data_IF_671129463832
#
_entry.id   IF_671129463832
#
_cell.length_a   1.000
_cell.length_b   1.000
_cell.length_c   1.000
_cell.angle_alpha   90.00
_cell.angle_beta   90.00
_cell.angle_gamma   90.00
#
_symmetry.space_group_name_H-M   'P 1'
#
loop_
_entity.id
_entity.type
_entity.pdbx_description
1 polymer ?
#
# COMPACT_ATOMS: atom_id res chain seq x y z
N UNK A 1 33.28 -21.01 35.52
CA UNK A 1 32.97 -19.57 34.70
C UNK A 1 32.55 -20.33 33.41
N UNK A 2 31.29 -20.28 32.67
CA UNK A 2 30.78 -20.39 31.78
C UNK A 2 31.70 -19.77 30.19
N UNK A 3 32.26 -20.58 29.53
CA UNK A 3 32.30 -19.86 28.09
C UNK A 3 31.67 -19.13 27.38
N UNK A 4 32.67 -17.91 26.95
CA UNK A 4 31.70 -17.20 26.50
C UNK A 4 31.41 -17.89 24.80
N UNK A 5 30.09 -18.10 24.27
CA UNK A 5 29.94 -18.18 22.84
C UNK A 5 30.06 -17.29 22.27
N UNK A 6 31.70 -17.02 20.81
CA UNK A 6 31.29 -16.21 19.99
C UNK A 6 30.21 -16.23 19.23
N UNK A 7 29.39 -15.17 18.74
CA UNK A 7 28.16 -15.40 18.16
C UNK A 7 29.03 -15.63 16.63
N UNK A 8 28.45 -16.53 15.87
CA UNK A 8 28.49 -16.84 14.32
C UNK A 8 28.19 -16.08 13.51
N UNK A 9 29.16 -15.23 12.64
CA UNK A 9 29.27 -14.50 11.55
C UNK A 9 27.75 -14.86 10.61
N UNK A 10 26.72 -14.65 10.69
CA UNK A 10 25.50 -14.79 9.14
C UNK A 10 25.70 -13.82 8.88
N UNK A 11 25.91 -14.62 7.03
CA UNK A 11 26.53 -14.20 6.54
C UNK A 11 25.44 -12.85 6.17
N UNK A 12 25.33 -11.46 6.18
CA UNK A 12 24.26 -10.16 5.84
C UNK A 12 23.89 -10.32 4.83
N UNK A 13 23.21 -11.31 4.36
CA UNK A 13 22.58 -11.16 2.85
C UNK A 13 21.84 -9.59 2.67
N UNK A 14 21.54 -8.62 2.30
CA UNK A 14 21.40 -7.68 2.63
C UNK A 14 19.97 -7.32 1.46
N UNK A 15 18.71 -7.52 1.75
CA UNK A 15 17.97 -7.12 0.60
C UNK A 15 18.67 -5.87 -0.11
N UNK A 16 17.98 -5.99 -1.63
CA UNK A 16 18.52 -4.74 -2.51
C UNK A 16 17.28 -3.62 -1.79
N UNK A 17 18.02 -2.43 -2.16
CA UNK A 17 16.72 -1.42 -1.95
C UNK A 17 15.54 -1.50 -3.32
N UNK A 18 14.46 -0.87 -3.39
CA UNK A 18 13.74 -0.70 -4.17
C UNK A 18 14.65 0.18 -5.42
N UNK A 19 15.16 0.95 -5.19
CA UNK A 19 16.18 1.67 -6.14
C UNK A 19 17.26 0.89 -6.87
N UNK A 20 17.77 -0.27 -5.80
CA UNK A 20 18.70 -1.25 -6.60
C UNK A 20 18.35 -2.07 -7.82
N UNK A 21 17.01 -2.76 -7.47
CA UNK A 21 16.07 -3.27 -8.01
C UNK A 21 15.93 -2.84 -9.46
N UNK A 22 15.31 -1.66 -9.10
CA UNK A 22 14.65 -0.87 -10.49
C UNK A 22 15.94 -0.30 -11.57
N UNK A 23 16.71 0.15 -10.76
CA UNK A 23 18.24 0.57 -11.63
C UNK A 23 18.68 -1.16 -12.55
N UNK A 24 18.59 -1.84 -11.93
CA UNK A 24 19.08 -3.03 -12.30
C UNK A 24 18.01 -3.78 -13.29
N UNK A 25 16.75 -3.34 -13.21
CA UNK A 25 16.08 -4.00 -14.24
C UNK A 25 15.81 -3.24 -15.33
N UNK A 26 15.53 -1.66 -15.20
CA UNK A 26 15.99 -0.97 -16.21
C UNK A 26 17.62 -1.36 -17.67
N UNK A 27 18.71 -1.55 -16.56
CA UNK A 27 19.86 -2.30 -17.52
C UNK A 27 19.56 -3.38 -18.07
N UNK A 28 18.87 -4.71 -17.53
CA UNK A 28 18.37 -5.83 -17.67
C UNK A 28 17.78 -5.22 -19.21
N UNK A 29 16.71 -4.86 -19.22
CA UNK A 29 15.66 -4.74 -20.35
C UNK A 29 16.44 -4.11 -21.18
N UNK A 30 17.47 -2.93 -21.36
CA UNK A 30 18.19 -2.20 -22.16
C UNK A 30 18.72 -3.17 -22.68
N UNK A 31 19.84 -4.55 -22.15
CA UNK A 31 20.22 -5.07 -22.68
C UNK A 31 19.26 -6.10 -23.61
N UNK A 32 18.66 -6.71 -23.31
CA UNK A 32 17.35 -7.44 -23.94
C UNK A 32 16.78 -7.01 -25.31
N UNK A 33 16.93 -5.36 -24.91
CA UNK A 33 16.43 -4.63 -26.58
C UNK A 33 17.35 -4.83 -28.09
N UNK A 34 19.10 -5.52 -27.68
CA UNK A 34 19.75 -5.92 -28.23
C UNK A 34 19.67 -7.71 -29.23
N UNK A 35 18.74 -7.61 -28.14
CA UNK A 35 18.77 -9.15 -28.24
C UNK A 35 17.32 -9.86 -28.90
N UNK A 36 16.28 -9.16 -28.34
CA UNK A 36 14.67 -9.36 -28.61
C UNK A 36 14.31 -8.44 -29.91
N UNK A 37 13.95 -8.84 -30.89
CA UNK A 37 13.56 -8.24 -31.85
C UNK A 37 12.40 -7.47 -31.94
N UNK A 38 12.24 -6.00 -31.99
CA UNK A 38 11.19 -5.24 -31.37
C UNK A 38 9.82 -6.00 -32.69
N UNK A 39 8.56 -5.44 -32.02
CA UNK A 39 6.87 -5.88 -32.50
C UNK A 39 6.01 -5.12 -32.16
N UNK A 40 4.97 -5.02 -32.89
CA UNK A 40 3.92 -4.22 -33.08
C UNK A 40 3.04 -4.80 -32.77
N UNK A 41 1.63 -4.82 -32.41
CA UNK A 41 0.44 -5.50 -32.83
C UNK A 41 -0.61 -4.09 -33.40
N UNK A 42 -0.84 -4.29 -34.65
CA UNK A 42 -2.07 -3.33 -35.14
C UNK A 42 -3.03 -2.92 -33.75
N UNK A 43 -3.64 -1.77 -33.76
CA UNK A 43 -4.63 -1.36 -32.61
C UNK A 43 -5.37 -0.56 -33.35
N UNK A 44 -6.60 -0.68 -33.15
CA UNK A 44 -7.46 -0.08 -33.51
C UNK A 44 -8.59 0.70 -32.34
N UNK A 45 -9.34 1.66 -32.42
CA UNK A 45 -9.88 2.39 -31.33
C UNK A 45 -11.41 1.71 -30.88
N UNK A 46 -10.68 1.47 -29.48
CA UNK A 46 -11.96 0.81 -28.78
C UNK A 46 -12.68 1.79 -28.39
N UNK A 47 -14.40 1.73 -28.93
CA UNK A 47 -15.39 2.70 -27.89
C UNK A 47 -15.38 2.34 -26.67
N UNK A 48 -14.91 1.08 -25.77
CA UNK A 48 -15.48 0.23 -25.42
C UNK A 48 -14.34 0.98 -23.89
N UNK A 49 -12.95 1.35 -24.38
CA UNK A 49 -11.78 1.37 -23.40
C UNK A 49 -11.20 2.95 -24.21
N UNK A 50 -12.27 3.35 -24.81
CA UNK A 50 -12.00 4.96 -25.04
C UNK A 50 -10.53 5.20 -24.91
N UNK A 51 -10.10 4.22 -26.19
CA UNK A 51 -8.30 4.06 -26.59
C UNK A 51 -8.04 3.06 -27.33
N UNK A 52 -7.13 2.99 -27.88
CA UNK A 52 -6.40 1.98 -29.31
C UNK A 52 -6.43 0.70 -28.02
N UNK A 53 -6.64 -0.67 -28.84
CA UNK A 53 -6.22 -1.42 -28.48
C UNK A 53 -5.37 -2.33 -29.41
N UNK A 54 -4.56 -2.99 -28.82
CA UNK A 54 -3.81 -4.31 -29.70
C UNK A 54 -4.91 -5.45 -30.04
N UNK A 55 -4.99 -5.54 -31.78
CA UNK A 55 -5.41 -6.99 -31.97
C UNK A 55 -4.80 -7.98 -32.01
N UNK A 56 -5.61 -9.07 -31.10
CA UNK A 56 -4.58 -10.55 -31.44
C UNK A 56 -4.49 -11.40 -32.29
N UNK A 57 -3.54 -11.77 -32.69
CA UNK A 57 -3.12 -12.12 -33.84
C UNK A 57 -2.50 -11.28 -34.82
N UNK A 58 -2.08 -10.34 -34.67
CA UNK A 58 -1.43 -9.06 -36.08
C UNK A 58 -0.04 -8.67 -35.17
N UNK A 59 0.45 -9.51 -34.83
CA UNK A 59 1.87 -9.25 -34.39
C UNK A 59 2.89 -8.87 -35.36
N UNK A 60 3.88 -8.15 -35.59
CA UNK A 60 4.25 -7.88 -36.87
C UNK A 60 5.93 -7.85 -36.58
N UNK A 61 7.04 -8.18 -36.98
CA UNK A 61 8.02 -7.51 -36.55
C UNK A 61 8.34 -5.75 -37.06
N UNK A 62 9.41 -5.35 -36.32
CA UNK A 62 9.13 -3.54 -36.40
C UNK A 62 10.86 -3.38 -36.80
N UNK A 63 11.68 -1.91 -37.29
CA UNK A 63 12.28 -1.37 -37.27
C UNK A 63 13.08 -1.79 -35.34
N UNK A 64 14.38 -2.81 -35.12
CA UNK A 64 14.67 -2.33 -33.91
C UNK A 64 15.40 -1.22 -33.43
N UNK A 65 14.95 -0.86 -31.95
CA UNK A 65 15.32 0.41 -31.30
C UNK A 65 16.08 0.44 -30.18
N UNK A 66 17.41 -0.53 -30.01
CA UNK A 66 18.35 -0.79 -28.90
C UNK A 66 18.80 0.55 -28.38
N UNK A 67 18.34 0.59 -26.47
CA UNK A 67 18.57 1.31 -25.98
C UNK A 67 20.08 1.63 -25.56
N UNK A 68 20.11 2.90 -25.39
CA UNK A 68 21.76 3.79 -25.45
C UNK A 68 22.38 3.54 -23.76
N UNK A 69 23.20 4.02 -23.32
CA UNK A 69 23.57 3.95 -21.89
C UNK A 69 23.05 5.57 -21.76
N UNK A 70 23.19 6.24 -22.43
CA UNK A 70 22.04 7.49 -22.28
C UNK A 70 20.41 7.24 -21.70
N UNK A 71 20.28 6.68 -22.49
CA UNK A 71 18.52 6.47 -22.25
C UNK A 71 18.17 5.35 -21.11
N UNK A 72 19.54 4.49 -21.00
CA UNK A 72 19.25 4.45 -19.61
C UNK A 72 19.28 5.01 -18.36
N UNK A 73 20.23 6.12 -18.42
CA UNK A 73 20.48 7.51 -17.08
C UNK A 73 19.30 7.61 -16.81
N UNK A 74 18.54 7.68 -18.46
CA UNK A 74 17.08 8.88 -18.50
C UNK A 74 15.65 8.51 -18.24
N UNK A 75 16.12 7.06 -18.38
CA UNK A 75 14.77 6.24 -17.73
C UNK A 75 14.20 6.66 -16.51
N UNK A 76 14.77 6.72 -15.53
CA UNK A 76 13.83 7.22 -14.08
C UNK A 76 13.20 8.60 -14.49
N UNK A 77 13.82 9.39 -15.30
CA UNK A 77 13.58 10.97 -15.63
C UNK A 77 12.03 10.74 -16.93
N UNK A 78 12.17 9.94 -17.72
CA UNK A 78 11.45 9.60 -18.81
C UNK A 78 9.93 8.87 -18.24
N UNK A 79 10.40 7.91 -16.83
CA UNK A 79 9.11 7.39 -16.16
C UNK A 79 8.20 8.01 -15.52
N UNK A 80 8.98 8.97 -15.12
CA UNK A 80 7.97 10.34 -14.63
C UNK A 80 7.23 10.93 -15.28
N UNK A 81 8.29 11.81 -16.57
CA UNK A 81 7.63 12.39 -17.47
C UNK A 81 8.44 12.50 -19.01
N UNK A 82 8.11 12.04 -20.05
CA UNK A 82 8.66 12.16 -21.12
C UNK A 82 9.08 13.23 -21.33
N UNK A 83 10.36 13.49 -21.64
CA UNK A 83 10.09 15.12 -22.29
C UNK A 83 10.65 14.90 -23.68
N UNK A 84 10.61 14.22 -24.24
CA UNK A 84 10.42 14.33 -25.63
C UNK A 84 9.29 14.14 -26.21
N UNK A 85 8.16 12.86 -25.98
CA UNK A 85 7.14 13.13 -26.49
C UNK A 85 5.89 14.13 -25.42
N UNK A 86 6.43 14.95 -24.68
CA UNK A 86 5.72 16.13 -23.87
C UNK A 86 4.24 14.97 -22.67
N UNK A 87 4.54 13.46 -22.64
CA UNK A 87 3.83 12.70 -22.12
C UNK A 87 3.98 12.57 -20.65
N UNK A 88 3.20 12.95 -19.91
CA UNK A 88 2.93 12.69 -18.51
C UNK A 88 2.88 11.30 -18.31
N UNK A 89 3.56 10.54 -17.56
CA UNK A 89 3.91 8.82 -16.91
C UNK A 89 3.62 8.97 -15.31
N UNK A 90 4.17 8.76 -15.02
CA UNK A 90 4.05 8.58 -13.22
C UNK A 90 3.88 10.26 -12.78
N UNK A 91 3.87 11.52 -12.80
CA UNK A 91 4.46 12.31 -13.08
C UNK A 91 3.02 12.82 -11.94
N UNK A 92 1.95 12.44 -12.68
CA UNK A 92 0.53 11.96 -11.96
C UNK A 92 -0.13 11.50 -10.38
N UNK A 93 0.98 10.52 -9.95
CA UNK A 93 0.45 9.60 -8.83
C UNK A 93 1.68 10.12 -8.20
N UNK A 94 3.28 10.71 -8.78
CA UNK A 94 3.93 11.47 -7.33
C UNK A 94 3.21 12.85 -6.95
N UNK A 95 2.38 13.32 -7.70
CA UNK A 95 2.06 14.83 -7.43
C UNK A 95 0.97 14.05 -6.36
N UNK A 96 0.12 13.07 -6.74
CA UNK A 96 -1.18 12.89 -5.91
C UNK A 96 -0.43 12.33 -4.25
N UNK A 97 0.67 11.70 -4.47
CA UNK A 97 1.05 11.25 -2.93
C UNK A 97 1.27 12.44 -2.24
N UNK A 98 2.02 13.86 -3.16
CA UNK A 98 2.79 14.95 -2.68
C UNK A 98 1.71 15.63 -1.82
N UNK A 99 0.24 15.92 -2.46
CA UNK A 99 -1.06 16.42 -2.06
C UNK A 99 -1.73 16.12 -1.16
N UNK A 100 -1.93 14.47 -1.10
CA UNK A 100 -1.96 13.81 -0.17
C UNK A 100 -1.32 14.22 1.35
N UNK A 101 -0.24 13.95 1.31
CA UNK A 101 0.80 14.41 2.24
C UNK A 101 0.75 15.74 2.68
N UNK A 102 0.92 16.54 1.89
CA UNK A 102 0.32 18.10 2.32
C UNK A 102 -1.03 17.99 3.13
N UNK A 103 -2.14 17.60 2.55
CA UNK A 103 -3.64 17.48 3.17
C UNK A 103 -3.59 17.22 4.65
N UNK A 104 -2.93 16.11 4.82
CA UNK A 104 -2.36 14.99 6.11
C UNK A 104 -1.69 15.91 6.88
N UNK A 105 -0.73 17.04 6.52
CA UNK A 105 -0.17 17.74 7.25
C UNK A 105 -1.15 18.84 8.08
N UNK A 106 -1.80 19.32 7.06
CA UNK A 106 -2.76 20.84 7.09
C UNK A 106 -3.93 20.08 8.21
N UNK A 107 -4.11 19.22 8.08
CA UNK A 107 -5.27 18.43 8.93
C UNK A 107 -4.73 18.40 10.06
N UNK A 108 -3.68 17.40 10.68
CA UNK A 108 -3.03 17.27 11.28
C UNK A 108 -2.22 18.11 12.16
N UNK A 109 -2.07 19.34 11.92
CA UNK A 109 -1.94 20.76 12.01
C UNK A 109 -3.06 21.56 13.01
N UNK A 110 -4.10 21.62 12.18
CA UNK A 110 -5.64 21.95 12.31
C UNK A 110 -5.47 21.05 14.00
N UNK A 111 -5.51 19.87 14.54
CA UNK A 111 -6.04 19.13 15.31
C UNK A 111 -7.22 18.39 15.20
N UNK A 112 -8.12 18.93 13.95
CA UNK A 112 -8.94 18.08 13.36
C UNK A 112 -9.13 16.80 13.45
N UNK A 113 -7.87 16.05 13.40
CA UNK A 113 -7.89 14.78 13.45
C UNK A 113 -8.05 14.10 14.89
N UNK A 114 -7.37 14.81 15.46
CA UNK A 114 -7.62 14.62 17.42
C UNK A 114 -8.87 14.65 17.64
N UNK A 115 -9.26 15.81 17.26
CA UNK A 115 -11.10 16.66 17.62
C UNK A 115 -11.57 15.08 17.07
N UNK A 116 -11.82 14.81 16.08
CA UNK A 116 -12.36 13.75 15.38
C UNK A 116 -12.45 12.45 16.04
N UNK A 117 -11.40 11.79 16.31
CA UNK A 117 -11.06 10.87 17.13
C UNK A 117 -11.56 10.66 18.38
N UNK A 118 -11.19 11.92 19.20
CA UNK A 118 -11.54 12.37 20.63
C UNK A 118 -13.11 12.13 20.83
N UNK A 119 -14.07 12.71 20.03
CA UNK A 119 -15.28 12.69 19.40
C UNK A 119 -15.87 10.97 19.17
N UNK A 120 -14.86 10.60 18.18
CA UNK A 120 -15.41 9.20 17.57
C UNK A 120 -14.99 7.96 19.04
N UNK A 121 -13.90 8.54 19.84
CA UNK A 121 -13.86 7.49 21.33
C UNK A 121 -14.94 7.74 22.19
N UNK A 122 -15.75 9.66 22.36
CA UNK A 122 -16.40 9.69 23.15
C UNK A 122 -17.52 9.13 22.89
N UNK A 123 -18.00 8.86 21.56
CA UNK A 123 -19.31 8.14 21.40
C UNK A 123 -19.61 7.10 21.47
N UNK A 124 -17.69 6.45 21.35
CA UNK A 124 -18.17 5.12 21.60
C UNK A 124 -17.59 4.48 22.53
N UNK A 125 -17.77 5.01 23.91
CA UNK A 125 -17.42 4.88 25.57
C UNK A 125 -18.76 3.75 25.48
N UNK A 126 -18.25 2.49 26.16
CA UNK A 126 -18.97 1.19 26.14
C UNK A 126 -19.45 0.33 25.19
N UNK A 127 -19.08 0.68 23.90
CA UNK A 127 -19.09 0.37 22.81
C UNK A 127 -17.87 0.26 21.78
N UNK A 128 -16.34 0.18 22.80
CA UNK A 128 -15.33 0.38 21.71
C UNK A 128 -14.98 -0.83 20.92
N UNK A 129 -16.00 -1.98 20.90
CA UNK A 129 -15.87 -2.98 19.67
C UNK A 129 -16.14 -2.42 18.27
N UNK A 130 -16.95 -1.82 18.31
CA UNK A 130 -17.86 -1.07 16.82
C UNK A 130 -16.26 -0.51 16.56
N UNK A 131 -15.44 0.03 16.49
CA UNK A 131 -14.18 0.87 16.71
C UNK A 131 -13.80 0.24 15.40
N UNK A 132 -13.83 -1.17 15.34
CA UNK A 132 -13.03 -2.11 14.67
C UNK A 132 -13.55 -2.18 13.33
N UNK A 133 -14.59 -2.57 12.96
CA UNK A 133 -15.57 -2.91 12.11
C UNK A 133 -15.71 -1.19 11.28
N UNK A 134 -15.59 -0.11 12.15
CA UNK A 134 -15.71 0.97 11.20
C UNK A 134 -14.28 1.51 10.60
N UNK A 135 -13.42 1.86 11.80
CA UNK A 135 -12.21 1.79 10.98
C UNK A 135 -11.98 0.95 10.02
N UNK A 136 -11.54 -0.44 9.86
CA UNK A 136 -11.47 -1.57 8.82
C UNK A 136 -12.24 -0.86 7.52
N UNK A 137 -13.34 -0.67 7.30
CA UNK A 137 -14.45 -0.51 6.73
C UNK A 137 -13.82 0.95 6.03
N UNK A 138 -13.48 2.17 6.72
CA UNK A 138 -13.06 3.08 6.16
C UNK A 138 -11.70 2.67 5.45
N UNK A 139 -10.46 2.18 6.02
CA UNK A 139 -9.46 1.63 5.20
C UNK A 139 -9.68 0.52 4.22
N UNK A 140 -10.78 -0.13 3.96
CA UNK A 140 -10.98 -0.65 3.04
C UNK A 140 -11.53 -0.37 1.70
N UNK A 141 -12.55 0.77 2.00
CA UNK A 141 -12.89 1.91 1.29
C UNK A 141 -11.54 2.62 0.20
N UNK A 142 -10.59 3.32 1.40
CA UNK A 142 -9.37 3.97 0.73
C UNK A 142 -8.54 2.65 -0.21
N UNK A 143 -8.69 1.45 0.03
CA UNK A 143 -7.96 0.63 -0.40
C UNK A 143 -8.54 -0.04 -1.73
N UNK A 144 -10.37 0.25 -1.68
CA UNK A 144 -10.73 -0.51 -2.85
C UNK A 144 -10.38 0.63 -3.95
N UNK A 145 -10.55 1.98 -3.81
CA UNK A 145 -10.80 3.33 -4.70
C UNK A 145 -9.26 3.27 -5.21
N UNK A 146 -8.82 3.66 -4.26
CA UNK A 146 -6.88 4.23 -4.46
C UNK A 146 -6.04 3.32 -4.10
N UNK A 147 -6.03 2.12 -3.56
CA UNK A 147 -5.03 1.27 -2.96
C UNK A 147 -4.17 1.66 -1.72
N UNK A 148 -5.12 2.33 -1.03
CA UNK A 148 -4.27 3.58 -0.17
C UNK A 148 -3.41 2.44 0.78
N UNK A 149 -1.87 2.41 0.55
CA UNK A 149 -1.27 1.62 1.32
C UNK A 149 -0.03 2.47 1.89
N UNK A 150 0.49 3.36 1.65
CA UNK A 150 1.43 4.46 1.83
C UNK A 150 1.05 5.36 2.34
N UNK A 151 -0.50 6.29 1.87
CA UNK A 151 -1.15 6.90 2.95
C UNK A 151 -1.37 6.21 4.60
N UNK A 152 -1.68 5.00 4.79
CA UNK A 152 -1.68 4.79 6.13
C UNK A 152 -0.70 4.94 6.75
N UNK A 153 0.42 4.94 6.57
CA UNK A 153 1.63 5.24 7.39
C UNK A 153 1.59 6.14 8.67
N UNK A 154 0.68 7.31 8.15
CA UNK A 154 0.19 8.43 9.26
C UNK A 154 -0.88 8.28 10.19
N UNK A 155 -1.83 6.78 9.86
CA UNK A 155 -2.42 6.81 10.81
C UNK A 155 -2.69 6.03 11.57
N UNK A 156 -0.95 4.93 11.49
CA UNK A 156 0.01 4.23 12.68
C UNK A 156 0.22 5.18 13.94
N UNK A 157 0.45 6.16 13.42
CA UNK A 157 0.88 6.91 15.13
C UNK A 157 -0.21 7.82 15.59
N UNK A 158 -1.43 7.75 14.70
CA UNK A 158 -2.75 8.50 15.13
C UNK A 158 -3.47 7.41 16.15
N UNK A 159 -3.43 6.32 15.14
CA UNK A 159 -4.60 5.00 16.26
C UNK A 159 -4.49 4.19 16.95
N UNK A 160 -2.76 4.17 17.17
CA UNK A 160 -1.98 3.04 17.83
C UNK A 160 -2.58 4.12 19.12
N UNK A 161 -2.22 5.17 19.65
CA UNK A 161 -2.29 5.49 21.03
C UNK A 161 -3.83 5.34 20.94
N UNK A 162 -5.22 5.71 20.06
CA UNK A 162 -6.15 5.50 20.65
C UNK A 162 -7.24 4.15 21.18
N UNK A 163 -6.32 3.43 20.16
CA UNK A 163 -6.96 1.98 19.99
C UNK A 163 -6.41 1.38 21.95
N UNK A 164 -4.82 1.82 22.09
CA UNK A 164 -4.41 1.41 23.35
C UNK A 164 -5.35 2.20 24.60
N UNK A 165 -5.68 3.56 24.35
CA UNK A 165 -6.60 3.95 25.12
C UNK A 165 -8.03 3.31 25.07
N UNK A 166 -8.50 2.61 24.39
CA UNK A 166 -9.73 1.94 24.34
C UNK A 166 -9.53 0.91 24.66
N UNK A 167 -8.58 0.20 25.75
CA UNK A 167 -8.51 -1.16 26.39
C UNK A 167 -8.09 -2.04 25.22
N UNK A 168 -7.34 -1.63 24.07
CA UNK A 168 -6.59 -2.79 23.00
C UNK A 168 -5.22 -2.52 22.94
N UNK A 169 -4.38 -2.97 22.16
CA UNK A 169 -3.14 -3.10 21.99
C UNK A 169 -2.48 -2.74 20.47
N UNK A 170 -1.44 -2.36 20.74
CA UNK A 170 -0.68 -2.00 19.11
C UNK A 170 -0.93 -2.59 17.89
N UNK A 171 -0.80 -3.97 18.49
CA UNK A 171 -1.65 -4.50 17.09
C UNK A 171 -2.89 -4.75 16.66
N UNK A 172 -3.60 -4.21 17.40
CA UNK A 172 -4.81 -4.19 17.22
C UNK A 172 -5.19 -2.96 16.15
N UNK A 173 -4.23 -1.73 16.38
CA UNK A 173 -4.54 -0.44 15.68
C UNK A 173 -3.81 -1.01 14.21
N UNK A 174 -2.53 -1.53 14.52
CA UNK A 174 -1.97 -2.30 13.20
C UNK A 174 -3.23 -3.10 11.86
N UNK A 175 -3.78 -3.87 12.71
CA UNK A 175 -4.27 -5.00 12.14
C UNK A 175 -5.46 -4.05 11.59
N UNK A 176 -6.15 -3.38 12.40
CA UNK A 176 -7.11 -2.32 11.91
C UNK A 176 -6.77 -1.55 10.47
N UNK A 177 -5.83 -1.02 10.45
CA UNK A 177 -4.84 -0.16 9.40
C UNK A 177 -4.83 -1.39 7.92
N UNK A 178 -3.90 -2.09 8.34
CA UNK A 178 -2.95 -3.00 7.44
C UNK A 178 -3.88 -3.95 7.06
N UNK A 179 -4.79 -4.71 7.83
CA UNK A 179 -5.74 -5.25 7.39
C UNK A 179 -6.98 -4.36 6.24
N UNK A 180 -7.01 -3.71 6.99
CA UNK A 180 -8.59 -2.95 6.60
C UNK A 180 -7.96 -2.40 5.21
N UNK A 181 -7.13 -1.99 4.70
CA UNK A 181 -6.78 -1.31 3.58
C UNK A 181 -6.22 -2.35 2.18
N UNK A 182 -5.96 -3.35 2.99
CA UNK A 182 -4.97 -4.58 2.44
C UNK A 182 -6.63 -5.22 1.83
N UNK A 183 -6.86 -5.50 2.40
CA UNK A 183 -8.35 -6.16 2.16
C UNK A 183 -9.04 -5.40 0.99
N UNK A 184 -9.19 -4.27 1.36
CA UNK A 184 -9.61 -3.23 0.05
C UNK A 184 -8.84 -3.19 -1.17
N UNK A 185 -7.56 -3.43 -1.21
CA UNK A 185 -6.55 -3.85 -2.19
C UNK A 185 -7.07 -4.75 -2.88
N UNK A 186 -7.16 -6.36 -2.24
CA UNK A 186 -7.67 -7.57 -2.63
C UNK A 186 -8.82 -7.43 -3.49
N UNK A 187 -9.72 -6.37 -2.97
CA UNK A 187 -11.02 -6.42 -3.93
C UNK A 187 -11.73 -5.48 -4.61
N UNK A 188 -10.04 -4.47 -5.02
CA UNK A 188 -9.78 -3.24 -6.05
C UNK A 188 -11.08 -3.31 -6.91
N UNK A 189 -12.61 -2.33 -6.33
CA UNK A 189 -13.30 -2.35 -7.14
C UNK A 189 -13.15 -1.56 -8.20
N UNK A 190 -12.56 0.40 -8.22
CA UNK A 190 -12.83 0.63 -8.64
C UNK A 190 -10.90 1.72 -8.57
N UNK A 191 -10.03 0.75 -7.96
CA UNK A 191 -8.22 0.81 -8.09
C UNK A 191 -7.84 1.25 -9.17
N UNK A 192 -7.62 2.59 -9.21
CA UNK A 192 -6.71 3.52 -10.45
C UNK A 192 -5.21 2.58 -10.07
N UNK A 193 -4.36 2.28 -9.20
CA UNK A 193 -3.18 1.55 -9.60
C UNK A 193 -3.27 0.22 -9.84
N UNK A 194 -4.37 -0.55 -9.49
CA UNK A 194 -4.18 -1.91 -9.87
C UNK A 194 -5.79 -2.10 -11.05
N UNK A 195 -6.44 -2.42 -10.81
CA UNK A 195 -7.77 -2.73 -11.70
C UNK A 195 -7.62 -1.64 -12.88
N UNK A 196 -7.98 -0.37 -12.65
CA UNK A 196 -7.82 0.48 -13.91
C UNK A 196 -6.75 -0.01 -15.05
N UNK A 197 -5.52 0.06 -14.20
CA UNK A 197 -3.90 -0.25 -15.33
C UNK A 197 -4.33 -1.18 -15.89
N UNK A 198 -4.30 -2.50 -15.16
CA UNK A 198 -4.45 -3.81 -15.63
C UNK A 198 -5.65 -4.12 -16.60
N UNK A 199 -6.83 -3.45 -16.31
CA UNK A 199 -8.29 -3.77 -17.23
C UNK A 199 -8.07 -2.59 -18.55
N UNK A 200 -6.83 -1.72 -18.57
CA UNK A 200 -6.30 -0.91 -19.67
C UNK A 200 -5.59 -1.98 -21.34
N UNK A 201 -4.61 -2.37 -19.75
CA UNK A 201 -3.67 -3.06 -20.65
C UNK A 201 -4.33 -4.18 -21.26
N UNK A 202 -5.63 -5.29 -20.62
CA UNK A 202 -5.48 -6.17 -21.69
C UNK A 202 -7.24 -6.03 -22.30
N UNK A 203 -7.38 -4.10 -22.52
CA UNK A 203 -8.18 -3.46 -23.62
C UNK A 203 -9.91 -4.02 -22.96
N UNK A 204 -9.99 -3.79 -22.05
CA UNK A 204 -11.52 -4.71 -21.04
C UNK A 204 -11.71 -3.27 -20.04
N UNK A 205 -13.42 -3.13 -20.11
CA UNK A 205 -13.80 -2.22 -19.24
C UNK A 205 -13.28 -2.83 -17.91
N UNK A 206 -12.80 -1.48 -16.96
CA UNK A 206 -12.73 -1.86 -15.46
C UNK A 206 -13.52 -2.37 -14.76
N UNK A 207 -14.56 -1.94 -14.93
CA UNK A 207 -16.28 -2.93 -14.71
C UNK A 207 -16.40 -4.57 -15.21
N UNK A 208 -15.66 -4.99 -15.76
CA UNK A 208 -15.31 -6.57 -16.45
C UNK A 208 -15.52 -7.24 -14.86
N UNK A 209 -16.06 -8.07 -14.56
CA UNK A 209 -15.67 -8.76 -12.87
C UNK A 209 -15.95 -8.12 -11.95
N UNK A 210 -16.77 -6.99 -11.71
CA UNK A 210 -17.12 -6.11 -10.95
C UNK A 210 -17.80 -6.80 -9.56
N UNK A 211 -18.47 -7.37 -9.92
CA UNK A 211 -19.29 -8.15 -8.99
C UNK A 211 -18.56 -9.51 -8.02
N UNK A 212 -17.55 -10.31 -9.07
CA UNK A 212 -16.73 -10.76 -8.37
C UNK A 212 -15.79 -10.52 -7.26
N UNK A 213 -15.36 -9.07 -7.69
CA UNK A 213 -14.56 -8.46 -6.91
C UNK A 213 -15.26 -7.54 -5.79
N UNK A 214 -16.78 -6.99 -5.82
CA UNK A 214 -17.68 -6.62 -4.90
C UNK A 214 -17.68 -8.27 -3.62
N UNK A 215 -17.87 -8.81 -4.47
CA UNK A 215 -17.58 -10.44 -3.45
C UNK A 215 -17.00 -10.92 -2.54
N UNK A 216 -15.99 -10.90 -3.27
CA UNK A 216 -14.13 -10.62 -2.42
C UNK A 216 -14.12 -10.07 -1.49
N UNK A 217 -14.72 -8.44 -1.64
CA UNK A 217 -14.73 -7.57 -0.92
C UNK A 217 -15.08 -8.16 0.45
N UNK A 218 -16.04 -7.87 0.11
CA UNK A 218 -17.31 -8.49 1.47
C UNK A 218 -17.32 -10.02 2.31
N UNK A 219 -16.29 -10.71 1.16
CA UNK A 219 -16.29 -12.05 1.83
C UNK A 219 -15.32 -12.07 2.72
N UNK A 220 -13.96 -11.17 2.40
CA UNK A 220 -12.56 -10.92 2.91
C UNK A 220 -12.92 -9.53 4.16
N UNK A 221 -13.91 -8.54 3.82
CA UNK A 221 -14.45 -8.00 5.07
C UNK A 221 -14.63 -8.27 6.36
N UNK A 222 -15.55 -9.17 5.75
CA UNK A 222 -16.28 -9.93 7.17
C UNK A 222 -15.80 -11.08 7.71
N UNK A 223 -14.89 -11.59 7.06
CA UNK A 223 -13.83 -12.41 7.49
C UNK A 223 -12.78 -12.19 8.64
N UNK A 224 -12.02 -11.30 7.86
CA UNK A 224 -11.25 -10.60 8.11
C UNK A 224 -11.48 -9.48 9.60
N UNK A 225 -12.53 -8.75 9.15
CA UNK A 225 -13.08 -8.24 10.67
C UNK A 225 -13.24 -8.81 11.87
N UNK A 226 -13.95 -10.13 11.56
CA UNK A 226 -13.94 -11.32 12.43
C UNK A 226 -13.22 -11.61 13.07
N UNK A 227 -11.96 -11.70 12.54
CA UNK A 227 -10.93 -12.65 13.03
C UNK A 227 -9.87 -10.75 13.92
N UNK A 228 -9.95 -9.59 13.65
CA UNK A 228 -9.47 -8.72 14.69
C UNK A 228 -10.37 -8.60 15.60
N UNK A 229 -12.11 -8.39 15.70
CA UNK A 229 -12.72 -8.53 16.33
C UNK A 229 -12.45 -9.64 17.74
N UNK A 230 -12.22 -10.60 16.95
CA UNK A 230 -11.65 -11.91 17.96
C UNK A 230 -10.61 -11.75 18.93
N UNK A 231 -9.76 -11.17 18.18
CA UNK A 231 -8.47 -11.02 18.58
C UNK A 231 -8.32 -10.10 19.65
N UNK A 232 -9.24 -8.85 19.05
CA UNK A 232 -9.32 -7.75 20.04
C UNK A 232 -10.00 -7.67 21.38
N UNK A 233 -10.86 -8.87 21.43
CA UNK A 233 -11.86 -8.65 22.78
C UNK A 233 -10.92 -9.79 23.17
N UNK A 234 -10.00 -10.47 22.86
CA UNK A 234 -9.35 -11.66 23.81
C UNK A 234 -8.39 -10.71 24.24
N UNK A 235 -7.49 -10.25 24.01
CA UNK A 235 -6.36 -9.01 24.20
C UNK A 235 -7.38 -7.78 25.24
N UNK A 236 -8.62 -7.39 25.27
CA UNK A 236 -8.95 -6.64 25.89
C UNK A 236 -9.72 -7.31 27.61
N UNK A 237 -9.80 -8.97 27.18
CA UNK A 237 -10.04 -9.56 28.55
C UNK A 237 -9.06 -9.79 29.25
N UNK A 238 -7.70 -10.32 28.87
CA UNK A 238 -6.58 -10.65 29.08
C UNK A 238 -5.69 -9.97 28.76
N UNK A 239 -5.22 -8.72 29.05
CA UNK A 239 -3.61 -8.05 28.17
C UNK A 239 -2.50 -8.91 28.43
N UNK A 240 -2.18 -10.15 28.85
CA UNK A 240 -1.34 -11.08 28.56
C UNK A 240 -1.35 -11.91 27.50
N UNK A 241 -2.71 -11.86 26.39
CA UNK A 241 -2.68 -13.09 25.58
C UNK A 241 -2.36 -11.84 23.91
N UNK A 242 -1.66 -10.68 24.24
CA UNK A 242 -1.29 -9.82 23.22
C UNK A 242 -0.07 -10.78 23.10
N UNK A 243 -0.10 -10.52 21.44
CA UNK A 243 1.08 -11.50 21.02
C UNK A 243 1.92 -10.31 20.86
N UNK A 244 2.09 -9.28 21.74
CA UNK A 244 3.25 -7.91 21.58
C UNK A 244 3.53 -7.43 23.13
N UNK A 245 2.95 -8.68 23.79
CA UNK A 245 2.66 -7.99 25.87
C UNK A 245 4.43 -7.92 26.31
N UNK A 246 5.48 -8.97 25.17
CA UNK A 246 6.46 -8.60 25.98
C UNK A 246 7.51 -6.88 25.15
N UNK A 247 7.10 -6.65 24.22
CA UNK A 247 7.31 -5.15 24.01
C UNK A 247 6.21 -4.00 24.58
N UNK A 248 5.96 -4.16 25.23
CA UNK A 248 5.24 -3.18 26.41
C UNK A 248 5.81 -3.35 27.40
N UNK A 249 6.30 -4.50 28.26
CA UNK A 249 6.99 -4.46 29.59
C UNK A 249 8.71 -3.28 28.65
N UNK A 250 8.75 -3.58 27.36
CA UNK A 250 10.26 -2.71 27.02
C UNK A 250 10.16 -1.70 26.77
N UNK A 251 9.24 -1.23 26.18
CA UNK A 251 8.90 0.35 25.90
C UNK A 251 8.25 1.07 26.97
N UNK A 252 7.67 0.52 28.30
CA UNK A 252 7.76 1.12 29.51
C UNK A 252 9.19 1.33 30.48
N UNK A 253 10.06 0.48 30.52
CA UNK A 253 10.91 0.52 30.88
C UNK A 253 12.11 1.55 30.33
N UNK A 254 12.06 1.66 29.00
CA UNK A 254 12.85 2.76 28.14
C UNK A 254 12.05 4.05 28.21
N UNK A 255 10.52 3.85 29.01
CA UNK A 255 10.51 5.42 29.00
C UNK A 255 10.52 6.13 30.17
N UNK A 256 11.20 5.10 31.36
CA UNK A 256 11.12 5.36 32.14
C UNK A 256 12.97 5.95 32.53
N UNK A 257 13.74 5.70 31.18
CA UNK A 257 15.40 5.54 31.23
C UNK A 257 15.38 6.77 30.93
N UNK A 258 14.20 7.18 29.86
CA UNK A 258 14.76 8.24 29.05
C UNK A 258 13.51 9.54 28.91
N UNK A 259 13.76 10.06 30.06
CA UNK A 259 13.26 11.33 30.80
C UNK A 259 13.57 12.20 31.13
N UNK A 260 14.85 12.02 31.21
CA UNK A 260 16.39 12.46 31.79
C UNK A 260 16.76 13.57 30.64
N UNK A 261 16.09 14.72 30.08
CA UNK A 261 17.03 15.79 29.04
C UNK A 261 15.88 16.93 28.96
#
# INVERSE_FOLDING_TARGET
MPASTKPAATSRFHFPTAYTILFALIIIIAGLTWVIPAGLYQRVASEVVGRDVPVAGTYALTDANPQGVFDVILAPIAGFYDPVGYTANAIDVALFVLMIGGFIGVVTATGAIDAGIKRAMTRLKGQEKWMIPILMGLFALGGTTEGMAEETLAFYVLLTPVMIAAGYDALTAVAIILLGAGIGVLGSTVNAFSTVIASNAAGVPFTDGLALRIGLLVVSFAATTAYVMRYAATVKADPSRSLVFDRKAALLHKSHEGFIL
#
